data_IF_669838743215
#
_entry.id   IF_669838743215
#
_cell.length_a   1.000
_cell.length_b   1.000
_cell.length_c   1.000
_cell.angle_alpha   90.00
_cell.angle_beta   90.00
_cell.angle_gamma   90.00
#
_symmetry.space_group_name_H-M   'P 1'
#
loop_
_entity.id
_entity.type
_entity.pdbx_description
1 polymer ?
#
# COMPACT_ATOMS: atom_id res chain seq x y z
N UNK A 1 28.90 35.71 -7.54
CA UNK A 1 29.41 34.54 -6.95
C UNK A 1 28.55 33.68 -6.80
N UNK A 2 28.47 32.48 -7.60
CA UNK A 2 27.79 31.29 -7.58
C UNK A 2 28.28 30.39 -6.73
N UNK A 3 27.67 30.44 -5.33
CA UNK A 3 28.37 29.16 -5.08
C UNK A 3 27.17 27.61 -5.16
N UNK A 4 27.95 26.82 -5.59
CA UNK A 4 27.57 25.46 -6.19
C UNK A 4 26.46 25.03 -4.46
N UNK A 5 24.98 24.89 -5.26
CA UNK A 5 24.38 23.84 -4.00
C UNK A 5 24.73 22.59 -3.73
N UNK A 6 25.60 21.86 -2.41
CA UNK A 6 25.78 20.68 -3.20
C UNK A 6 24.89 19.96 -3.03
N UNK A 7 24.35 18.52 -3.46
CA UNK A 7 23.08 17.73 -3.24
C UNK A 7 23.78 17.44 -1.61
N UNK A 8 21.87 17.37 -1.55
CA UNK A 8 22.39 16.53 -0.27
C UNK A 8 21.53 15.25 -0.54
N UNK A 9 22.57 14.08 -0.11
CA UNK A 9 21.88 12.62 0.12
C UNK A 9 21.23 12.71 1.22
N UNK A 10 19.92 12.43 1.14
CA UNK A 10 18.81 11.91 2.29
C UNK A 10 18.53 10.65 2.29
N UNK A 11 19.26 9.84 3.51
CA UNK A 11 18.32 8.94 4.06
C UNK A 11 16.86 9.24 3.78
N UNK A 12 16.39 8.22 3.34
CA UNK A 12 14.87 8.41 4.12
C UNK A 12 14.36 9.29 5.49
N UNK A 13 14.04 10.33 4.85
CA UNK A 13 13.18 11.22 6.58
C UNK A 13 12.29 10.75 7.43
N UNK A 14 13.11 9.83 8.17
CA UNK A 14 11.91 9.83 9.66
C UNK A 14 10.46 9.98 9.58
N UNK A 15 10.42 11.08 9.74
CA UNK A 15 9.20 11.35 8.90
C UNK A 15 8.36 11.11 7.50
N UNK A 16 8.68 10.89 6.54
CA UNK A 16 8.66 9.92 5.03
C UNK A 16 8.00 8.31 5.74
N UNK A 17 9.01 8.03 6.38
CA UNK A 17 8.66 6.36 7.10
C UNK A 17 7.34 6.28 7.97
N UNK A 18 7.23 7.12 8.69
CA UNK A 18 6.75 7.24 9.62
C UNK A 18 4.97 7.77 9.04
N UNK A 19 5.02 8.52 7.47
CA UNK A 19 3.81 8.80 6.48
C UNK A 19 3.31 7.51 6.26
N UNK A 20 4.43 6.73 5.54
CA UNK A 20 3.98 5.34 4.57
C UNK A 20 3.72 4.62 5.66
N UNK A 21 4.06 4.64 6.68
CA UNK A 21 3.41 3.26 7.83
C UNK A 21 2.41 3.66 8.18
N UNK A 22 1.85 5.04 8.81
CA UNK A 22 0.32 5.23 9.48
C UNK A 22 -0.83 5.32 7.66
N UNK A 23 0.07 5.78 6.63
CA UNK A 23 -1.00 5.46 5.54
C UNK A 23 -1.19 4.13 5.00
N UNK A 24 -0.15 2.95 5.38
CA UNK A 24 -0.16 1.57 5.36
C UNK A 24 -1.70 1.41 6.39
N UNK A 25 -1.53 1.41 7.44
CA UNK A 25 -2.47 1.28 8.61
C UNK A 25 -4.02 2.07 8.01
N UNK A 26 -3.85 2.68 7.70
CA UNK A 26 -4.93 3.45 7.12
C UNK A 26 -5.85 3.10 5.68
N UNK A 27 -4.80 2.63 5.09
CA UNK A 27 -5.06 1.45 3.50
C UNK A 27 -5.82 0.73 4.62
N UNK A 28 -5.16 -0.60 5.27
CA UNK A 28 -5.96 -1.57 5.70
C UNK A 28 -6.72 -1.93 6.59
N UNK A 29 -7.42 -0.26 6.80
CA UNK A 29 -8.42 -0.15 7.97
C UNK A 29 -8.26 -0.57 9.73
N UNK A 30 -6.86 -0.49 9.52
CA UNK A 30 -6.33 -0.98 11.06
C UNK A 30 -6.63 -0.13 11.83
N UNK A 31 -6.94 1.15 11.63
CA UNK A 31 -7.79 2.27 12.44
C UNK A 31 -9.12 2.93 11.82
N UNK A 32 -9.82 2.69 12.90
CA UNK A 32 -11.09 2.73 12.56
C UNK A 32 -11.38 4.49 12.94
N UNK A 33 -12.55 4.79 11.75
CA UNK A 33 -13.19 5.58 12.00
C UNK A 33 -13.34 6.38 13.61
N UNK A 34 -13.13 7.80 13.59
CA UNK A 34 -13.56 8.41 14.73
C UNK A 34 -12.02 7.74 16.11
N UNK A 35 -11.49 6.33 15.81
CA UNK A 35 -10.40 6.56 16.55
C UNK A 35 -9.37 7.97 16.99
N UNK A 36 -9.07 8.28 18.06
CA UNK A 36 -8.34 9.12 18.29
C UNK A 36 -6.79 8.68 18.36
N UNK A 37 -6.20 9.60 17.24
CA UNK A 37 -4.39 8.77 17.25
C UNK A 37 -3.69 10.16 17.90
N UNK A 38 -3.03 9.81 18.95
CA UNK A 38 -2.32 10.98 19.70
C UNK A 38 -0.85 11.14 19.44
N UNK A 39 -0.54 11.87 18.85
CA UNK A 39 1.37 11.87 18.62
C UNK A 39 2.28 11.24 19.63
N UNK A 40 1.99 11.66 21.02
CA UNK A 40 2.95 10.55 22.18
C UNK A 40 2.71 9.55 22.22
N UNK A 41 1.45 8.99 21.71
CA UNK A 41 1.35 7.50 22.06
C UNK A 41 1.79 6.34 20.81
N UNK A 42 1.50 7.00 19.43
CA UNK A 42 2.34 7.13 17.96
C UNK A 42 4.07 6.60 18.41
N UNK A 43 4.41 7.92 18.67
CA UNK A 43 5.74 8.05 19.05
C UNK A 43 6.75 6.77 19.29
N UNK A 44 5.76 6.77 20.98
CA UNK A 44 6.54 5.56 21.70
C UNK A 44 6.18 4.05 21.54
N UNK A 45 5.16 4.16 20.02
CA UNK A 45 4.77 2.83 19.66
C UNK A 45 6.01 1.99 18.22
N UNK A 46 6.17 3.47 17.97
CA UNK A 46 7.07 3.23 16.06
C UNK A 46 8.55 3.65 17.10
N UNK A 47 8.71 4.12 18.19
CA UNK A 47 10.44 4.08 18.56
C UNK A 47 10.71 5.27 18.21
N UNK A 48 10.08 6.30 17.73
CA UNK A 48 10.89 7.76 17.44
C UNK A 48 10.35 8.72 18.64
N UNK A 49 10.76 10.28 18.00
CA UNK A 49 10.39 11.54 18.53
C UNK A 49 9.00 11.81 17.78
N UNK A 50 8.53 12.80 18.66
CA UNK A 50 7.26 13.45 18.11
C UNK A 50 6.95 14.52 16.94
N UNK A 51 8.32 14.54 16.47
CA UNK A 51 8.54 15.37 15.58
C UNK A 51 8.08 14.87 14.16
N UNK A 52 8.92 13.68 13.73
CA UNK A 52 8.19 12.91 12.49
C UNK A 52 6.74 12.36 12.30
N UNK A 53 6.09 12.26 13.82
CA UNK A 53 4.90 11.57 14.03
C UNK A 53 3.91 13.05 13.81
N UNK A 54 4.29 14.20 14.26
CA UNK A 54 3.63 15.15 14.13
C UNK A 54 3.72 16.04 12.63
N UNK A 55 4.74 15.48 12.06
CA UNK A 55 4.64 15.92 10.23
C UNK A 55 4.19 15.24 9.54
N UNK A 56 4.24 13.96 9.88
CA UNK A 56 3.40 12.96 8.97
C UNK A 56 1.86 13.08 9.59
N UNK A 57 1.31 13.13 10.42
CA UNK A 57 0.04 13.59 10.57
C UNK A 57 -0.77 14.65 9.75
N UNK A 58 0.70 15.48 10.12
CA UNK A 58 -0.27 17.04 9.58
C UNK A 58 -0.12 16.77 7.90
N UNK A 59 0.75 16.11 7.06
CA UNK A 59 0.58 15.89 6.15
C UNK A 59 -0.28 14.94 5.94
N UNK A 60 -0.64 13.57 6.19
CA UNK A 60 -2.22 12.88 6.48
C UNK A 60 -3.40 13.65 6.56
N UNK A 61 -3.31 14.83 7.37
CA UNK A 61 -4.40 15.81 7.77
C UNK A 61 -4.65 16.66 6.33
N UNK A 62 -3.30 17.33 6.20
CA UNK A 62 -3.60 17.93 5.00
C UNK A 62 -4.33 17.36 3.44
N UNK A 63 -3.92 16.30 3.30
CA UNK A 63 -4.21 15.33 2.15
C UNK A 63 -5.94 14.62 2.77
N UNK A 64 -6.50 15.08 3.61
CA UNK A 64 -7.77 14.62 4.10
C UNK A 64 -8.32 13.30 4.69
N UNK A 65 -6.88 12.54 4.83
CA UNK A 65 -7.29 11.44 4.89
C UNK A 65 -7.35 11.18 7.17
N UNK A 66 -7.14 12.63 7.68
CA UNK A 66 -6.87 12.38 8.91
C UNK A 66 -7.58 13.69 9.56
N UNK A 67 -8.70 13.94 9.98
CA UNK A 67 -9.26 15.43 10.77
C UNK A 67 -8.32 15.75 12.06
N UNK A 68 -8.16 16.99 12.44
CA UNK A 68 -7.65 17.46 13.08
C UNK A 68 -8.43 17.97 14.21
N UNK A 69 -8.42 17.31 14.87
CA UNK A 69 -8.61 18.31 16.30
C UNK A 69 -7.54 19.10 17.55
N UNK A 70 -7.67 20.07 17.86
CA UNK A 70 -6.53 20.86 18.64
C UNK A 70 -6.45 20.18 19.41
N UNK A 71 -6.32 18.67 19.52
CA UNK A 71 -5.50 17.77 20.59
C UNK A 71 -5.17 16.53 19.95
N UNK A 72 -5.63 15.82 19.19
CA UNK A 72 -6.15 14.74 18.31
C UNK A 72 -5.98 14.40 16.94
N UNK A 73 -5.79 13.98 16.39
CA UNK A 73 -6.25 13.53 14.95
C UNK A 73 -7.12 12.09 14.88
N UNK A 74 -8.08 11.94 13.75
CA UNK A 74 -9.01 11.39 14.02
C UNK A 74 -8.87 10.65 12.38
N UNK A 75 -9.54 9.61 12.13
CA UNK A 75 -10.14 9.52 10.85
C UNK A 75 -11.40 9.70 10.42
N UNK A 76 -11.80 10.53 9.69
CA UNK A 76 -12.73 11.15 9.20
C UNK A 76 -14.03 9.98 8.60
N UNK A 77 -15.21 10.20 9.32
CA UNK A 77 -16.27 9.75 8.48
C UNK A 77 -16.61 10.22 7.50
N UNK A 78 -16.33 9.71 6.07
CA UNK A 78 -16.76 10.38 4.43
C UNK A 78 -18.38 10.48 4.69
N UNK A 79 -18.67 11.42 4.39
CA UNK A 79 -19.58 12.20 3.69
C UNK A 79 -20.52 11.07 2.62
N UNK A 80 -21.88 12.17 2.24
CA UNK A 80 -21.95 11.59 0.93
C UNK A 80 -21.15 12.22 0.04
N UNK A 81 -21.30 13.85 -0.31
CA UNK A 81 -20.60 15.23 -0.68
C UNK A 81 -19.19 14.45 -1.04
N UNK A 82 -18.08 13.81 0.13
CA UNK A 82 -16.69 13.11 -0.58
C UNK A 82 -16.52 12.11 -1.20
N UNK A 83 -17.61 11.26 -0.94
CA UNK A 83 -17.79 10.30 -2.24
C UNK A 83 -18.15 10.94 -3.73
N UNK A 84 -19.13 11.97 -3.32
CA UNK A 84 -19.22 12.65 -5.02
C UNK A 84 -18.56 13.18 -5.59
N UNK A 85 -17.78 13.93 -4.61
CA UNK A 85 -16.61 14.52 -5.10
C UNK A 85 -14.51 14.08 -5.87
N UNK A 86 -14.80 12.48 -4.95
CA UNK A 86 -13.96 11.50 -4.94
C UNK A 86 -14.07 10.85 -6.43
N UNK A 87 -15.53 10.46 -6.68
CA UNK A 87 -16.28 10.00 -7.73
C UNK A 87 -15.97 11.22 -9.07
N UNK A 88 -16.29 12.04 -9.10
CA UNK A 88 -16.14 12.73 -10.26
C UNK A 88 -14.70 12.89 -10.45
N UNK A 89 -13.50 13.02 -9.47
CA UNK A 89 -13.08 13.01 -10.11
C UNK A 89 -12.02 12.06 -10.48
N UNK A 90 -12.38 10.69 -10.09
CA UNK A 90 -12.05 9.86 -10.83
C UNK A 90 -12.94 9.32 -12.19
N UNK A 91 -14.02 10.05 -12.16
CA UNK A 91 -14.86 9.99 -13.41
C UNK A 91 -14.38 10.62 -14.90
N UNK A 92 -13.21 11.72 -14.27
CA UNK A 92 -12.66 12.62 -14.94
C UNK A 92 -11.26 11.90 -15.89
N UNK A 93 -10.49 11.10 -14.80
CA UNK A 93 -8.92 11.32 -14.83
C UNK A 93 -8.87 9.63 -15.25
N UNK A 94 -9.47 8.46 -14.26
CA UNK A 94 -9.62 7.35 -14.66
C UNK A 94 -9.56 6.91 -16.40
N UNK A 95 -10.99 7.38 -16.83
CA UNK A 95 -11.38 7.14 -18.22
C UNK A 95 -9.94 7.36 -19.58
N UNK A 96 -9.86 8.54 -18.94
CA UNK A 96 -8.60 9.38 -19.99
C UNK A 96 -7.27 7.73 -19.52
N UNK A 97 -6.95 7.97 -18.57
CA UNK A 97 -5.35 6.94 -18.15
C UNK A 97 -6.13 5.91 -18.92
N UNK A 98 -6.94 5.31 -19.13
CA UNK A 98 -7.61 3.92 -19.90
C UNK A 98 -7.59 3.77 -21.21
N UNK A 99 -8.49 4.95 -21.97
CA UNK A 99 -7.68 5.32 -23.06
C UNK A 99 -6.76 5.85 -23.39
N UNK A 100 -5.83 6.13 -22.68
CA UNK A 100 -4.40 6.21 -22.95
C UNK A 100 -3.40 5.14 -22.84
N UNK A 101 -3.51 3.88 -22.00
CA UNK A 101 -3.14 2.72 -22.11
C UNK A 101 -3.21 1.67 -22.88
N UNK A 102 -4.49 1.73 -23.58
CA UNK A 102 -5.08 0.69 -24.06
C UNK A 102 -3.82 0.12 -25.29
N UNK A 103 -3.26 0.85 -26.19
CA UNK A 103 -3.15 0.58 -27.34
C UNK A 103 -1.43 -0.06 -27.07
N UNK A 104 -0.76 0.17 -25.64
CA UNK A 104 0.27 -0.41 -24.83
C UNK A 104 0.09 -1.89 -24.60
N UNK A 105 -1.40 -1.58 -23.84
CA UNK A 105 -2.27 -2.91 -23.27
C UNK A 105 -2.48 -4.04 -24.16
N UNK A 106 -3.01 -3.48 -25.81
CA UNK A 106 -3.22 -4.93 -26.37
C UNK A 106 -1.98 -5.67 -26.66
N UNK A 107 -0.87 -5.75 -26.16
CA UNK A 107 0.35 -6.70 -26.32
C UNK A 107 0.31 -7.37 -24.78
N UNK A 108 0.20 -8.50 -25.24
CA UNK A 108 -0.17 -9.64 -23.67
C UNK A 108 0.57 -9.70 -22.80
N UNK A 109 2.23 -9.19 -23.43
CA UNK A 109 3.53 -9.75 -22.28
C UNK A 109 3.41 -7.92 -21.50
N UNK A 110 3.07 -6.64 -22.12
CA UNK A 110 2.59 -5.55 -21.35
C UNK A 110 1.48 -5.81 -20.70
N UNK A 111 0.78 -6.49 -20.80
CA UNK A 111 -0.53 -6.86 -20.08
C UNK A 111 -0.73 -7.50 -18.73
N UNK A 112 0.34 -8.34 -18.90
CA UNK A 112 0.34 -9.55 -17.88
C UNK A 112 0.14 -9.52 -16.97
N UNK A 113 0.36 -8.45 -16.20
CA UNK A 113 0.62 -8.37 -15.07
C UNK A 113 -1.10 -8.10 -14.28
N UNK A 114 -1.88 -6.99 -15.58
CA UNK A 114 -3.28 -6.69 -15.01
C UNK A 114 -3.96 -8.18 -15.59
N UNK A 115 -3.62 -9.37 -16.36
CA UNK A 115 -4.31 -10.17 -16.61
C UNK A 115 -4.33 -11.47 -15.24
N UNK A 116 -2.95 -11.49 -14.40
CA UNK A 116 -2.86 -11.73 -13.64
C UNK A 116 -3.45 -11.56 -12.56
N UNK A 117 -3.87 -10.72 -11.90
CA UNK A 117 -4.17 -9.98 -11.26
C UNK A 117 -5.95 -10.21 -10.93
N UNK A 118 -6.63 -9.97 -12.19
CA UNK A 118 -7.87 -10.37 -12.80
C UNK A 118 -8.33 -12.03 -12.66
N UNK A 119 -7.27 -13.20 -12.70
CA UNK A 119 -7.30 -14.23 -12.78
C UNK A 119 -7.39 -14.59 -11.45
N UNK A 120 -6.50 -13.82 -10.44
CA UNK A 120 -6.66 -13.70 -8.60
C UNK A 120 -7.97 -13.33 -8.17
N UNK A 121 -8.26 -11.94 -8.59
CA UNK A 121 -9.65 -12.02 -8.52
C UNK A 121 -10.76 -12.86 -9.07
N UNK A 122 -10.54 -13.72 -10.04
CA UNK A 122 -11.61 -14.27 -10.26
C UNK A 122 -11.50 -15.81 -9.26
N UNK A 123 -10.68 -16.34 -9.05
CA UNK A 123 -9.77 -17.45 -8.24
C UNK A 123 -10.89 -16.87 -6.56
N UNK A 124 -10.27 -15.85 -5.77
CA UNK A 124 -10.54 -15.23 -4.67
C UNK A 124 -12.16 -15.34 -4.64
N UNK A 125 -12.50 -14.39 -6.00
CA UNK A 125 -14.33 -14.70 -5.51
C UNK A 125 -15.10 -15.59 -5.98
N UNK A 126 -14.72 -16.89 -6.42
CA UNK A 126 -15.14 -18.74 -6.30
C UNK A 126 -14.80 -19.23 -4.98
N UNK A 127 -13.63 -18.97 -4.73
CA UNK A 127 -13.30 -19.16 -3.40
C UNK A 127 -13.80 -18.85 -2.23
N UNK A 128 -14.78 -17.41 -2.39
CA UNK A 128 -15.33 -16.94 -1.13
C UNK A 128 -14.61 -16.07 -0.49
N UNK A 129 -13.08 -16.14 -0.82
CA UNK A 129 -12.03 -15.20 -0.14
C UNK A 129 -12.71 -13.63 -0.25
N UNK A 130 -12.77 -13.19 -0.01
CA UNK A 130 -13.30 -11.63 0.50
C UNK A 130 -11.84 -11.03 0.78
N UNK A 131 -10.65 -11.33 1.08
CA UNK A 131 -9.67 -10.87 1.63
C UNK A 131 -8.49 -10.92 0.16
N UNK A 132 -8.52 -12.06 -0.37
CA UNK A 132 -8.27 -11.95 -1.19
C UNK A 132 -8.34 -11.12 -2.84
N UNK A 133 -9.68 -11.70 -2.64
CA UNK A 133 -10.39 -10.50 -3.42
C UNK A 133 -10.09 -9.03 -3.51
N UNK A 134 -10.02 -8.10 -2.06
CA UNK A 134 -9.27 -7.01 -1.87
C UNK A 134 -8.32 -6.48 -2.77
N UNK A 135 -7.21 -7.90 -2.21
CA UNK A 135 -5.78 -7.58 -2.56
C UNK A 135 -5.70 -7.44 -3.82
N UNK A 136 -6.05 -8.87 -4.95
CA UNK A 136 -6.05 -8.61 -6.21
C UNK A 136 -6.79 -7.87 -6.51
N UNK A 137 -7.98 -6.80 -6.33
CA UNK A 137 -8.63 -5.51 -6.62
C UNK A 137 -7.55 -4.47 -6.73
N UNK A 138 -6.88 -4.36 -5.64
CA UNK A 138 -5.09 -3.40 -5.36
C UNK A 138 -4.36 -3.86 -6.62
N UNK A 139 -3.80 -4.69 -6.38
CA UNK A 139 -2.82 -5.09 -7.54
C UNK A 139 -3.66 -4.89 -8.79
N UNK A 140 -4.37 -5.31 -9.58
CA UNK A 140 -5.10 -5.51 -10.61
C UNK A 140 -5.14 -3.49 -11.13
N UNK A 141 -5.67 -2.79 -9.87
CA UNK A 141 -5.58 -0.91 -10.14
C UNK A 141 -3.80 -0.86 -10.24
N UNK A 142 -2.97 -1.63 -9.41
CA UNK A 142 -1.67 -0.81 -9.64
C UNK A 142 -1.06 -1.29 -11.13
N UNK A 143 -1.32 -2.42 -11.68
CA UNK A 143 -0.87 -3.05 -12.44
C UNK A 143 -1.21 -2.13 -14.06
N UNK A 144 -2.40 -1.33 -13.61
CA UNK A 144 -3.03 -0.67 -14.92
C UNK A 144 -2.03 1.02 -14.77
N UNK A 145 -1.91 1.12 -13.57
CA UNK A 145 -1.15 2.69 -13.34
C UNK A 145 -0.21 2.64 -13.55
N UNK A 146 0.48 1.26 -13.48
CA UNK A 146 1.92 0.90 -14.16
C UNK A 146 2.27 1.18 -15.29
N UNK A 147 1.31 1.37 -16.27
CA UNK A 147 0.93 1.36 -17.73
C UNK A 147 0.73 2.74 -17.74
N UNK A 148 0.11 4.10 -17.12
CA UNK A 148 0.18 5.39 -17.99
C UNK A 148 1.55 6.15 -17.37
N UNK A 149 1.87 6.51 -18.99
CA UNK A 149 3.27 7.32 -19.17
C UNK A 149 3.38 8.75 -18.40
N UNK A 150 2.53 9.46 -17.90
CA UNK A 150 1.87 10.26 -16.93
C UNK A 150 2.46 10.34 -16.20
N UNK A 151 3.59 10.56 -14.96
CA UNK A 151 3.63 10.75 -13.80
C UNK A 151 2.39 11.63 -12.70
N UNK A 152 2.45 12.35 -13.23
CA UNK A 152 1.39 13.32 -12.72
C UNK A 152 0.65 12.85 -12.49
N UNK A 153 -0.51 12.16 -13.48
CA UNK A 153 -1.66 11.95 -13.58
C UNK A 153 -2.10 10.65 -12.62
N UNK A 154 -0.57 9.74 -12.64
CA UNK A 154 -0.65 8.73 -11.64
C UNK A 154 -0.86 9.30 -10.13
N UNK A 155 0.04 10.22 -9.68
CA UNK A 155 0.13 10.88 -8.38
C UNK A 155 -1.16 11.47 -8.23
N UNK A 156 -1.88 12.01 -8.88
CA UNK A 156 -3.28 12.61 -8.54
C UNK A 156 -4.48 11.77 -8.61
N UNK A 157 -4.28 10.71 -9.46
CA UNK A 157 -5.50 9.35 -9.04
C UNK A 157 -4.72 8.48 -7.78
N UNK A 158 -3.67 8.58 -7.47
CA UNK A 158 -3.25 8.17 -5.99
C UNK A 158 -3.69 8.78 -4.96
N UNK A 159 -3.96 9.76 -4.55
CA UNK A 159 -3.87 11.01 -3.83
C UNK A 159 -5.78 10.59 -3.19
N UNK A 160 -6.28 10.32 -4.24
CA UNK A 160 -7.45 9.78 -3.87
C UNK A 160 -7.88 7.98 -3.60
N UNK A 161 -6.36 7.39 -3.74
CA UNK A 161 -6.84 5.73 -3.72
C UNK A 161 -6.99 5.27 -2.17
N UNK A 162 -6.79 6.45 -1.56
CA UNK A 162 -6.79 5.69 -0.19
C UNK A 162 -7.83 6.10 0.82
N UNK A 163 -9.12 7.27 0.27
CA UNK A 163 -10.08 6.77 0.47
C UNK A 163 -11.27 6.00 0.08
N UNK A 164 -10.57 5.18 -0.91
CA UNK A 164 -11.07 4.54 -1.77
C UNK A 164 -11.09 2.75 -1.39
N UNK A 165 -9.87 2.81 -0.36
CA UNK A 165 -9.26 1.65 0.39
C UNK A 165 -10.47 1.38 1.65
N UNK A 166 -10.64 2.27 2.13
CA UNK A 166 -11.69 2.12 3.23
C UNK A 166 -13.53 1.85 2.68
N UNK A 167 -13.44 2.26 1.32
CA UNK A 167 -14.44 1.84 0.64
C UNK A 167 -14.41 0.48 0.45
N UNK A 168 -13.61 0.19 -0.01
CA UNK A 168 -13.75 -1.17 -0.86
C UNK A 168 -13.87 -2.48 0.74
N UNK A 169 -13.02 -1.60 1.50
CA UNK A 169 -12.76 -2.87 3.08
C UNK A 169 -14.40 -3.14 3.30
N UNK A 170 -15.75 -1.76 3.15
CA UNK A 170 -16.70 -2.12 3.44
C UNK A 170 -17.32 -2.61 2.34
N UNK A 171 -17.48 -2.45 1.13
CA UNK A 171 -18.15 -3.28 0.11
C UNK A 171 -17.51 -4.51 -0.37
N UNK A 172 -16.50 -4.66 -0.50
CA UNK A 172 -16.18 -6.41 -1.16
C UNK A 172 -16.07 -7.30 -0.26
N UNK A 173 -16.81 -7.32 1.28
CA UNK A 173 -17.64 -8.30 2.11
C UNK A 173 -18.43 -9.24 0.89
N UNK A 174 -19.26 -8.39 0.38
CA UNK A 174 -20.51 -8.56 -0.05
C UNK A 174 -20.17 -9.93 -1.62
N UNK A 175 -20.20 -10.57 -1.71
CA UNK A 175 -20.49 -11.51 -2.77
C UNK A 175 -20.89 -11.29 -3.61
N UNK A 176 -22.29 -10.55 -3.52
CA UNK A 176 -22.96 -9.62 -5.04
C UNK A 176 -22.27 -8.47 -5.53
N UNK A 177 -21.60 -7.89 -4.35
CA UNK A 177 -20.51 -6.48 -4.94
C UNK A 177 -19.43 -7.16 -5.71
N UNK A 178 -18.78 -8.32 -5.08
CA UNK A 178 -17.90 -8.57 -5.78
C UNK A 178 -17.91 -9.01 -7.00
N UNK A 179 -19.00 -10.25 -7.66
CA UNK A 179 -19.34 -10.36 -8.83
C UNK A 179 -19.48 -9.04 -9.75
N UNK A 180 -20.04 -8.06 -9.20
CA UNK A 180 -20.30 -6.41 -9.93
C UNK A 180 -18.96 -6.33 -10.47
N UNK A 181 -18.13 -6.37 -9.64
CA UNK A 181 -16.71 -5.16 -9.50
C UNK A 181 -16.10 -6.57 -10.30
N UNK A 182 -16.35 -8.09 -10.34
CA UNK A 182 -15.12 -8.60 -11.30
C UNK A 182 -15.87 -8.57 -12.79
N UNK A 183 -17.12 -8.69 -12.80
CA UNK A 183 -17.75 -8.14 -14.54
C UNK A 183 -17.27 -7.17 -14.86
N UNK A 184 -16.84 -5.67 -13.75
CA UNK A 184 -16.26 -4.66 -14.10
C UNK A 184 -14.63 -4.50 -14.91
N UNK A 185 -14.01 -5.83 -14.25
CA UNK A 185 -12.65 -5.95 -14.34
C UNK A 185 -12.69 -6.50 -15.97
N UNK A 186 -13.48 -7.82 -15.95
CA UNK A 186 -12.90 -8.38 -17.36
C UNK A 186 -13.34 -7.45 -18.16
N UNK A 187 -14.69 -6.61 -18.37
CA UNK A 187 -15.15 -5.59 -19.55
C UNK A 187 -13.51 -4.86 -19.81
N UNK A 188 -12.83 -4.38 -19.13
CA UNK A 188 -11.97 -3.41 -18.81
C UNK A 188 -11.21 -4.30 -19.53
N UNK A 189 -10.59 -4.92 -18.99
CA UNK A 189 -9.37 -5.96 -19.43
C UNK A 189 -9.61 -6.68 -20.91
N UNK A 190 -11.15 -7.07 -21.28
CA UNK A 190 -11.28 -7.66 -23.10
C UNK A 190 -10.71 -6.28 -23.57
N UNK A 191 -11.41 -5.16 -23.31
CA UNK A 191 -11.72 -3.54 -24.13
C UNK A 191 -9.49 -3.19 -24.54
N UNK A 192 -9.18 -3.49 -23.53
CA UNK A 192 -7.47 -3.16 -23.19
C UNK A 192 -7.09 -3.98 -23.95
N UNK A 193 -7.54 -5.38 -24.18
CA UNK A 193 -6.83 -6.61 -24.97
C UNK A 193 -7.16 -6.43 -26.53
N UNK A 194 -8.32 -5.72 -26.64
CA UNK A 194 -8.36 -5.29 -27.83
C UNK A 194 -7.54 -3.95 -28.44
N UNK A 195 -7.09 -3.29 -27.65
CA UNK A 195 -6.26 -2.05 -27.98
C UNK A 195 -7.13 -0.88 -27.90
N UNK A 196 -8.55 -1.29 -27.69
CA UNK A 196 -10.18 0.02 -27.82
C UNK A 196 -9.96 0.93 -26.61
N UNK A 197 -9.52 1.61 -26.75
CA UNK A 197 -8.98 2.98 -25.95
C UNK A 197 -10.45 3.42 -25.40
N UNK A 198 -11.23 3.68 -26.24
CA UNK A 198 -12.78 3.96 -26.22
C UNK A 198 -13.29 3.58 -25.37
N UNK A 199 -13.85 1.87 -25.90
CA UNK A 199 -13.85 0.88 -25.02
C UNK A 199 -13.95 0.69 -23.61
N UNK A 200 -12.59 0.63 -23.30
CA UNK A 200 -11.37 0.69 -21.96
C UNK A 200 -11.82 1.81 -21.26
N UNK A 201 -12.33 2.71 -21.65
CA UNK A 201 -12.73 4.34 -20.95
C UNK A 201 -14.01 3.89 -20.66
N UNK A 202 -15.27 3.54 -21.83
CA UNK A 202 -16.53 3.44 -21.83
C UNK A 202 -16.51 2.35 -20.11
N UNK A 203 -15.81 1.09 -20.38
CA UNK A 203 -16.05 0.24 -19.53
C UNK A 203 -15.53 0.41 -17.61
N UNK A 204 -14.60 1.41 -17.85
CA UNK A 204 -14.26 1.66 -16.29
C UNK A 204 -14.89 2.51 -16.26
N UNK A 205 -15.66 3.66 -16.73
CA UNK A 205 -16.75 4.56 -16.66
C UNK A 205 -17.88 3.55 -15.82
N UNK A 206 -18.55 3.23 -16.88
CA UNK A 206 -19.48 1.24 -16.07
C UNK A 206 -19.32 1.18 -14.92
N UNK A 207 -17.90 0.50 -14.94
CA UNK A 207 -17.20 0.27 -13.22
C UNK A 207 -17.58 0.68 -12.22
N UNK A 208 -16.74 1.81 -12.46
CA UNK A 208 -17.19 2.96 -10.97
C UNK A 208 -18.32 3.46 -11.11
N UNK A 209 -19.33 3.78 -12.18
CA UNK A 209 -20.87 3.95 -11.71
C UNK A 209 -21.68 2.61 -10.60
N UNK A 210 -21.36 1.63 -11.12
CA UNK A 210 -21.69 0.28 -10.25
C UNK A 210 -20.80 0.54 -8.71
N UNK A 211 -19.23 0.71 -8.70
CA UNK A 211 -18.89 0.86 -7.40
C UNK A 211 -19.55 1.84 -6.76
N UNK A 212 -20.06 3.18 -7.01
CA UNK A 212 -19.96 4.10 -6.68
C UNK A 212 -21.73 3.60 -5.86
N UNK A 213 -22.28 3.18 -6.78
CA UNK A 213 -23.42 2.92 -6.31
C UNK A 213 -23.55 1.69 -5.19
N UNK A 214 -22.89 0.58 -5.48
CA UNK A 214 -22.92 -0.56 -3.89
C UNK A 214 -22.02 0.19 -2.74
N UNK A 215 -21.28 0.97 -2.78
CA UNK A 215 -20.60 1.97 -1.62
C UNK A 215 -21.39 2.81 -1.04
N UNK A 216 -22.55 3.71 -1.89
CA UNK A 216 -23.87 4.09 -1.74
C UNK A 216 -24.57 3.28 -0.68
N UNK A 217 -24.68 2.40 -1.15
CA UNK A 217 -26.30 1.22 -0.72
C UNK A 217 -25.93 1.19 0.53
N UNK A 218 -24.66 0.11 0.56
CA UNK A 218 -23.93 -0.34 1.83
C UNK A 218 -23.47 0.24 3.21
N UNK A 219 -23.41 1.78 2.98
CA UNK A 219 -23.03 3.03 4.24
C UNK A 219 -24.35 3.19 4.39
N UNK A 220 -25.50 3.23 3.52
CA UNK A 220 -26.58 3.54 3.48
C UNK A 220 -26.99 5.20 3.26
N UNK A 221 -25.65 5.81 2.40
CA UNK A 221 -25.75 7.10 1.69
C UNK A 221 -26.16 7.50 0.34
N UNK A 222 -27.24 6.15 -0.10
CA UNK A 222 -28.33 6.29 -1.02
C UNK A 222 -29.06 7.00 -0.33
N UNK A 223 -29.29 7.41 0.13
CA UNK A 223 -31.23 8.17 1.19
C UNK A 223 -30.92 9.59 1.10
N UNK A 224 -31.33 10.40 0.52
CA UNK A 224 -31.73 11.99 0.90
C UNK A 224 -31.73 12.16 1.84
N UNK A 225 -30.80 12.52 2.80
CA UNK A 225 -31.07 12.89 3.83
C UNK A 225 -30.54 14.18 4.05
N UNK A 226 -30.88 14.96 4.56
CA UNK A 226 -30.48 16.46 4.42
C UNK A 226 -28.68 16.43 5.33
N UNK A 227 -27.51 17.23 4.40
CA UNK A 227 -26.43 17.42 4.76
C UNK A 227 -26.05 17.92 5.98
N UNK A 228 -26.72 17.35 6.96
CA UNK A 228 -26.61 18.40 8.23
C UNK A 228 -25.05 18.01 9.10
N UNK A 229 -24.38 17.89 8.41
CA UNK A 229 -22.96 17.63 8.95
C UNK A 229 -22.42 16.86 9.86
N UNK A 230 -23.66 16.13 10.13
CA UNK A 230 -23.60 15.21 11.10
C UNK A 230 -23.10 13.78 10.49
N UNK A 231 -21.46 13.51 10.61
CA UNK A 231 -20.93 12.51 10.26
C UNK A 231 -21.21 11.42 10.94
N UNK A 232 -22.00 10.13 9.39
CA UNK A 232 -22.04 8.75 9.77
C UNK A 232 -21.62 7.97 11.06
N UNK A 233 -21.58 7.96 12.60
CA UNK A 233 -21.26 7.63 13.51
C UNK A 233 -22.07 6.54 14.41
N UNK A 234 -23.36 6.35 13.10
CA UNK A 234 -24.46 5.38 13.66
C UNK A 234 -24.26 4.09 12.42
N UNK A 235 -23.92 3.91 11.60
CA UNK A 235 -23.56 3.06 10.61
C UNK A 235 -23.13 1.97 11.09
N UNK A 236 -21.95 2.21 11.76
CA UNK A 236 -21.24 0.76 12.16
C UNK A 236 -21.62 -0.53 13.26
N UNK A 237 -23.20 -0.45 13.78
CA UNK A 237 -23.54 -1.15 14.40
C UNK A 237 -23.77 -2.29 14.05
N UNK A 238 -23.80 -2.86 12.97
CA UNK A 238 -24.41 -4.21 12.37
C UNK A 238 -23.15 -4.82 11.04
N UNK A 239 -22.06 -4.29 11.00
CA UNK A 239 -20.30 -5.36 10.88
C UNK A 239 -20.25 -6.00 11.82
N UNK A 240 -20.61 -6.97 12.28
CA UNK A 240 -20.13 -7.53 12.73
C UNK A 240 -18.33 -8.07 12.80
N UNK A 241 -18.12 -7.41 14.37
CA UNK A 241 -16.33 -7.48 14.51
C UNK A 241 -15.98 -8.66 13.66
N UNK A 242 -15.41 -8.61 12.59
CA UNK A 242 -14.42 -9.84 12.37
C UNK A 242 -12.87 -9.38 13.13
N UNK A 243 -12.75 -9.65 14.41
CA UNK A 243 -11.55 -9.74 14.64
C UNK A 243 -10.06 -10.60 14.62
N UNK A 244 -9.80 -9.59 13.68
CA UNK A 244 -8.25 -9.78 12.90
C UNK A 244 -7.80 -9.82 14.01
N UNK A 245 -6.72 -11.55 14.04
CA UNK A 245 -5.79 -11.77 14.61
C UNK A 245 -4.46 -10.91 14.77
N UNK A 246 -4.11 -9.97 15.83
CA UNK A 246 -3.23 -9.26 15.77
C UNK A 246 -1.62 -10.19 15.62
N UNK A 247 -0.98 -10.29 14.43
CA UNK A 247 -0.09 -11.45 14.53
C UNK A 247 1.35 -10.67 15.76
N UNK A 248 0.86 -11.22 16.72
CA UNK A 248 2.66 -10.53 17.68
C UNK A 248 4.13 -11.19 17.41
N UNK A 249 4.68 -9.80 17.11
CA UNK A 249 5.93 -9.60 16.58
C UNK A 249 6.56 -10.78 17.26
N UNK A 250 7.65 -12.38 16.46
CA UNK A 250 7.88 -13.36 16.71
C UNK A 250 8.79 -13.17 17.64
N UNK A 251 9.23 -13.24 19.03
CA UNK A 251 10.39 -13.19 19.70
C UNK A 251 11.54 -13.33 19.42
N UNK A 252 13.00 -12.61 18.89
CA UNK A 252 14.25 -12.77 18.41
C UNK A 252 14.28 -13.58 19.55
N UNK A 253 15.22 -15.08 19.13
CA UNK A 253 15.90 -15.79 20.25
C UNK A 253 16.72 -15.61 20.87
N UNK A 254 16.37 -15.60 22.42
CA UNK A 254 16.96 -15.02 23.72
C UNK A 254 19.00 -15.33 23.94
N UNK A 255 19.38 -13.79 23.83
CA UNK A 255 20.84 -13.91 24.23
C UNK A 255 21.02 -14.28 26.11
N UNK A 256 21.52 -15.34 25.66
CA UNK A 256 21.99 -16.34 26.99
C UNK A 256 22.08 -14.81 27.93
N UNK A 257 21.65 -14.91 29.00
CA UNK A 257 22.12 -13.68 30.03
C UNK A 257 23.23 -14.84 31.05
N UNK A 258 24.88 -14.28 31.16
CA UNK A 258 25.76 -14.61 31.77
C UNK A 258 25.29 -13.77 33.25
N UNK A 259 25.55 -15.15 34.19
CA UNK A 259 25.56 -14.75 35.59
C UNK A 259 26.59 -14.19 36.49
N UNK A 260 26.98 -13.50 37.18
CA UNK A 260 27.85 -13.10 37.78
C UNK A 260 28.30 -13.82 39.13
N UNK A 261 29.08 -13.89 39.33
CA UNK A 261 29.79 -14.73 40.28
C UNK A 261 31.17 -15.06 40.64
N UNK A 262 31.83 -14.39 41.56
CA UNK A 262 32.91 -13.87 41.84
C UNK A 262 34.28 -14.81 41.91
N UNK A 263 35.15 -14.35 42.53
CA UNK A 263 36.15 -14.21 42.81
C UNK A 263 37.69 -14.83 42.78
N UNK A 264 38.78 -14.10 42.69
CA UNK A 264 40.12 -14.17 42.13
C UNK A 264 40.71 -14.58 43.10
N UNK A 265 42.07 -14.78 42.96
CA UNK A 265 43.40 -16.02 42.35
C UNK A 265 44.22 -17.08 43.25
N UNK A 266 44.98 -17.72 43.34
CA UNK A 266 46.62 -17.44 42.41
C UNK A 266 47.39 -17.79 41.57
N UNK A 267 48.14 -17.61 40.90
CA UNK A 267 49.63 -18.04 40.79
C UNK A 267 49.91 -19.29 39.91
N UNK A 268 50.58 -19.34 38.83
CA UNK A 268 51.65 -20.57 38.79
C UNK A 268 52.34 -20.96 37.55
N UNK A 269 52.98 -19.84 36.44
CA UNK A 269 54.64 -20.32 36.07
C UNK A 269 54.40 -21.28 35.01
N UNK A 270 54.91 -21.12 34.05
CA UNK A 270 55.81 -21.96 32.87
C UNK A 270 55.69 -22.48 31.72
N UNK A 271 56.09 -22.04 31.24
CA UNK A 271 57.12 -22.60 30.00
C UNK A 271 56.61 -23.38 28.55
N UNK A 272 57.29 -22.41 27.84
CA UNK A 272 58.38 -22.74 27.32
C UNK A 272 57.67 -24.05 25.75
N UNK A 273 58.53 -23.42 24.39
CA UNK A 273 59.22 -24.10 23.21
C UNK A 273 57.78 -24.70 22.51
N UNK A 274 57.86 -24.07 20.98
CA UNK A 274 59.34 -23.69 20.06
C UNK A 274 58.62 -24.18 18.71
N UNK A 275 59.23 -23.50 17.79
CA UNK A 275 59.66 -24.02 16.45
C UNK A 275 58.72 -24.06 14.92
N UNK A 276 58.45 -23.66 14.42
CA UNK A 276 59.00 -23.65 12.68
C UNK A 276 58.19 -24.79 12.24
N UNK A 277 57.91 -24.78 10.86
CA UNK A 277 58.39 -23.65 9.69
C UNK A 277 57.62 -24.25 8.73
N UNK A 278 57.29 -23.30 8.18
CA UNK A 278 57.97 -23.23 6.60
C UNK A 278 56.76 -24.18 5.26
N UNK A 279 56.52 -23.33 4.27
CA UNK A 279 56.68 -23.42 2.84
C UNK A 279 56.22 -24.54 2.12
N UNK A 280 55.51 -24.37 0.60
CA UNK A 280 56.03 -23.68 -0.33
C UNK A 280 54.69 -24.27 -1.33
N UNK A 281 54.20 -23.27 -2.15
CA UNK A 281 54.72 -23.21 -3.33
C UNK A 281 54.23 -24.08 -4.35
N UNK A 282 53.62 -23.24 -5.91
CA UNK A 282 53.59 -23.83 -7.35
C UNK A 282 52.58 -23.70 -7.86
N UNK A 283 52.59 -22.33 -8.55
CA UNK A 283 53.10 -22.13 -10.08
C UNK A 283 51.97 -23.13 -10.75
N UNK A 284 51.20 -22.32 -11.64
CA UNK A 284 51.34 -22.24 -13.27
C UNK A 284 50.57 -22.90 -13.96
N UNK A 285 49.44 -22.47 -15.19
CA UNK A 285 50.02 -21.52 -16.59
C UNK A 285 49.15 -21.84 -17.30
N UNK A 286 48.34 -20.80 -17.95
CA UNK A 286 48.20 -20.14 -19.61
C UNK A 286 47.23 -20.80 -20.08
N UNK A 287 46.50 -19.72 -20.24
CA UNK A 287 45.78 -19.56 -21.80
C UNK A 287 46.53 -19.87 -23.04
N UNK A 288 45.76 -20.19 -24.11
CA UNK A 288 45.79 -18.98 -24.74
C UNK A 288 44.15 -19.27 -25.51
N UNK A 289 43.15 -18.40 -25.63
CA UNK A 289 42.74 -17.33 -27.31
C UNK A 289 42.71 -18.70 -28.53
N UNK A 290 41.66 -18.81 -29.43
CA UNK A 290 41.50 -17.99 -30.71
C UNK A 290 40.13 -18.39 -31.25
N UNK A 291 39.61 -16.76 -31.46
CA UNK A 291 39.62 -16.82 -33.29
C UNK A 291 37.74 -17.42 -33.68
N UNK A 292 37.06 -16.41 -33.86
CA UNK A 292 36.19 -16.23 -34.87
C UNK A 292 36.64 -16.37 -36.87
N UNK A 293 35.94 -16.82 -37.69
CA UNK A 293 35.06 -15.85 -37.91
C UNK A 293 33.37 -16.79 -38.54
N UNK A 294 32.71 -16.34 -39.00
CA UNK A 294 31.55 -15.68 -40.18
C UNK A 294 30.38 -15.49 -40.10
#
# INVERSE_FOLDING_TARGET
VKHPIKPVERAPNLGEQVYDALRAQLRRGAIEVGQPLQELQLAERLGVSRTPVREAMARLASEGLLASDRRSYTVPALTRRDIDDVYELRFLLEPAAMRGIAPLAADAATRASIDAALADAAEAHRAGDSAGFRDANVRYRAAWLALVPNPRLVRTIELYADHMQHIRALTLGDAAVRAIVLRGLQRITAALAAGDGDAAARALHAHLTQARRAFLQATGLDRDAPDDGAGVATATATVAAVAIPVDEPRAAPGGRAKAAGGRAPPAGNGGNGGRRAAAAAGRGTRSPATRSPR
#
